data_IF_751968025288
#
_entry.id   IF_751968025288
#
_cell.length_a   1.000
_cell.length_b   1.000
_cell.length_c   1.000
_cell.angle_alpha   90.00
_cell.angle_beta   90.00
_cell.angle_gamma   90.00
#
_symmetry.space_group_name_H-M   'P 1'
#
loop_
_entity.id
_entity.type
_entity.pdbx_description
1 polymer ?
#
# COMPACT_ATOMS: atom_id res chain seq x y z
N UNK A 1 19.48 29.19 29.51
CA UNK A 1 19.30 29.52 28.13
C UNK A 1 20.53 27.95 27.27
N UNK A 2 19.09 26.71 27.92
CA UNK A 2 19.88 25.57 27.34
C UNK A 2 18.51 24.45 26.96
N UNK A 3 17.44 25.07 26.41
CA UNK A 3 15.93 24.77 26.26
C UNK A 3 15.23 25.69 24.92
N UNK A 4 16.42 26.27 23.92
CA UNK A 4 16.03 26.86 22.84
C UNK A 4 16.01 25.18 22.28
N UNK A 5 16.72 24.18 22.11
CA UNK A 5 17.06 23.34 20.82
C UNK A 5 15.59 22.13 21.24
N UNK A 6 15.19 22.09 22.09
CA UNK A 6 14.22 20.84 22.26
C UNK A 6 13.11 21.11 21.39
N UNK A 7 12.48 21.89 20.85
CA UNK A 7 11.78 21.91 20.08
C UNK A 7 12.09 21.27 18.85
N UNK A 8 13.00 21.76 18.36
CA UNK A 8 13.45 21.27 16.87
C UNK A 8 13.47 19.44 16.87
N UNK A 9 13.49 19.22 18.13
CA UNK A 9 13.89 17.95 18.44
C UNK A 9 12.26 17.61 18.49
N UNK A 10 11.56 17.79 19.14
CA UNK A 10 10.11 17.79 18.92
C UNK A 10 9.70 17.56 17.58
N UNK A 11 9.62 18.60 16.96
CA UNK A 11 9.06 19.01 15.47
C UNK A 11 9.87 17.83 14.18
N UNK A 12 10.95 17.32 14.81
CA UNK A 12 11.78 16.49 14.16
C UNK A 12 11.22 14.89 14.56
N UNK A 13 10.57 14.30 15.51
CA UNK A 13 9.57 13.21 15.69
C UNK A 13 8.52 13.31 15.38
N UNK A 14 7.87 14.56 15.17
CA UNK A 14 6.42 14.71 14.70
C UNK A 14 6.44 14.24 13.53
N UNK A 15 7.69 14.71 12.68
CA UNK A 15 8.10 14.72 10.88
C UNK A 15 7.79 13.47 10.86
N UNK A 16 8.74 12.40 11.24
CA UNK A 16 9.31 11.50 11.38
C UNK A 16 8.62 10.46 11.69
N UNK A 17 7.42 10.65 12.47
CA UNK A 17 6.44 10.09 12.87
C UNK A 17 5.57 9.73 11.70
N UNK A 18 4.62 11.03 11.18
CA UNK A 18 3.93 11.33 9.96
C UNK A 18 4.65 10.68 9.04
N UNK A 19 5.69 10.87 8.57
CA UNK A 19 6.78 10.14 7.39
C UNK A 19 6.61 9.10 7.49
N UNK A 20 6.85 8.19 7.92
CA UNK A 20 7.05 6.70 8.55
C UNK A 20 5.50 6.12 8.63
N UNK A 21 4.74 6.50 9.10
CA UNK A 21 2.77 6.40 8.88
C UNK A 21 2.31 6.68 7.60
N UNK A 22 2.71 7.44 6.75
CA UNK A 22 2.32 8.07 5.43
C UNK A 22 3.01 6.76 4.63
N UNK A 23 4.38 6.56 5.04
CA UNK A 23 4.82 5.49 3.68
C UNK A 23 4.20 4.01 3.91
N UNK A 24 3.81 3.63 4.61
CA UNK A 24 3.37 2.54 4.80
C UNK A 24 1.72 2.30 4.11
N UNK A 25 0.89 3.47 3.79
CA UNK A 25 -0.25 3.40 3.40
C UNK A 25 -0.10 3.40 1.77
N UNK A 26 1.19 3.85 1.02
CA UNK A 26 1.51 3.94 -0.56
C UNK A 26 1.44 1.98 -1.07
N UNK A 27 2.65 1.46 -0.19
CA UNK A 27 3.53 0.03 -0.53
C UNK A 27 1.69 -0.97 -0.75
N UNK A 28 0.71 -1.08 0.40
CA UNK A 28 0.15 -1.77 -0.33
C UNK A 28 -1.01 -1.43 -1.26
N UNK A 29 -1.65 0.02 -1.54
CA UNK A 29 -1.87 0.26 -2.82
C UNK A 29 -1.32 -0.38 -3.75
N UNK A 30 -0.26 0.07 -3.86
CA UNK A 30 0.99 -0.36 -5.40
C UNK A 30 1.07 -1.93 -5.38
N UNK A 31 0.98 -2.54 -4.30
CA UNK A 31 0.95 -4.33 -4.78
C UNK A 31 -0.49 -4.60 -5.03
N UNK A 32 -1.17 -4.23 -4.33
CA UNK A 32 -2.74 -4.53 -4.83
C UNK A 32 -3.26 -4.05 -6.46
N UNK A 33 -2.55 -2.68 -6.74
CA UNK A 33 -2.65 -2.45 -8.26
C UNK A 33 -2.14 -3.25 -9.18
N UNK A 34 -1.02 -4.01 -9.50
CA UNK A 34 0.12 -4.77 -9.48
C UNK A 34 -0.96 -6.85 -9.65
N UNK A 35 -0.97 -6.89 -8.68
CA UNK A 35 -1.86 -8.43 -8.71
C UNK A 35 -3.16 -8.40 -9.55
N UNK A 36 -3.66 -6.90 -8.94
CA UNK A 36 -5.27 -7.17 -9.98
C UNK A 36 -4.85 -7.01 -11.57
N UNK A 37 -3.97 -5.82 -11.96
CA UNK A 37 -3.07 -6.33 -13.50
C UNK A 37 -2.51 -7.47 -13.89
N UNK A 38 -2.11 -8.60 -13.22
CA UNK A 38 -1.86 -9.60 -13.18
C UNK A 38 -3.05 -10.53 -13.22
N UNK A 39 -3.65 -9.97 -13.05
CA UNK A 39 -5.20 -11.14 -12.85
C UNK A 39 -5.59 -11.09 -14.42
N UNK A 40 -5.73 -9.39 -14.10
CA UNK A 40 -6.79 -8.83 -15.63
C UNK A 40 -6.24 -9.76 -16.95
N UNK A 41 -4.09 -10.19 -16.63
CA UNK A 41 -3.58 -10.80 -18.37
C UNK A 41 -3.69 -11.79 -18.35
N UNK A 42 -3.83 -12.33 -17.42
CA UNK A 42 -4.33 -14.09 -17.35
C UNK A 42 -5.44 -14.32 -17.78
N UNK A 43 -6.67 -13.56 -17.67
CA UNK A 43 -7.69 -13.85 -17.85
C UNK A 43 -7.77 -13.42 -19.45
N UNK A 44 -7.86 -12.11 -19.89
CA UNK A 44 -7.41 -12.17 -21.31
C UNK A 44 -6.60 -13.13 -22.38
N UNK A 45 -5.49 -13.68 -21.57
CA UNK A 45 -4.91 -14.67 -22.34
C UNK A 45 -5.71 -15.88 -22.53
N UNK A 46 -6.82 -15.76 -21.41
CA UNK A 46 -7.33 -17.47 -21.27
C UNK A 46 -6.92 -18.33 -20.53
N UNK A 47 -5.80 -18.35 -19.51
CA UNK A 47 -5.24 -19.01 -19.04
C UNK A 47 -5.98 -19.39 -17.43
N UNK A 48 -6.97 -18.36 -17.12
CA UNK A 48 -7.68 -18.48 -15.72
C UNK A 48 -9.18 -18.71 -16.63
N UNK A 49 -10.59 -19.20 -15.49
CA UNK A 49 -11.92 -19.23 -15.94
C UNK A 49 -12.18 -18.02 -15.22
N UNK A 50 -13.56 -17.41 -16.13
CA UNK A 50 -14.33 -16.79 -15.48
C UNK A 50 -14.39 -16.75 -13.86
N UNK A 51 -14.75 -18.36 -13.24
CA UNK A 51 -15.19 -18.23 -11.98
C UNK A 51 -13.50 -17.89 -11.03
N UNK A 52 -12.47 -18.58 -11.54
CA UNK A 52 -11.30 -18.57 -11.03
C UNK A 52 -10.56 -16.71 -11.02
N UNK A 53 -11.16 -15.89 -11.93
CA UNK A 53 -10.62 -14.56 -11.82
C UNK A 53 -11.54 -13.80 -10.81
N UNK A 54 -13.06 -14.17 -10.76
CA UNK A 54 -13.84 -13.69 -9.43
C UNK A 54 -13.46 -13.90 -8.08
N UNK A 55 -13.24 -15.16 -8.19
CA UNK A 55 -12.43 -15.76 -6.90
C UNK A 55 -11.52 -14.90 -6.32
N UNK A 56 -10.36 -14.61 -7.04
CA UNK A 56 -9.04 -14.10 -6.58
C UNK A 56 -9.63 -12.59 -6.82
N UNK A 57 -10.18 -11.86 -7.26
CA UNK A 57 -10.74 -10.59 -7.40
C UNK A 57 -11.37 -9.97 -6.02
N UNK A 58 -12.15 -10.92 -5.34
CA UNK A 58 -12.71 -10.60 -4.52
C UNK A 58 -11.83 -10.54 -3.50
N UNK A 59 -10.76 -12.01 -3.53
CA UNK A 59 -10.09 -12.13 -2.33
C UNK A 59 -8.82 -10.88 -2.17
N UNK A 60 -8.46 -10.67 -3.46
CA UNK A 60 -7.55 -9.18 -3.23
C UNK A 60 -8.20 -7.95 -2.61
N UNK A 61 -9.72 -8.15 -2.93
CA UNK A 61 -10.21 -6.74 -2.45
C UNK A 61 -10.47 -6.83 -0.86
N UNK A 62 -10.93 -7.66 -0.46
CA UNK A 62 -11.50 -8.03 0.64
C UNK A 62 -10.08 -8.42 1.97
N UNK A 63 -8.56 -8.24 1.54
CA UNK A 63 -7.82 -7.91 2.42
C UNK A 63 -7.38 -6.66 2.41
#
# INVERSE_FOLDING_TARGET
MMYEWDWLILIGVIILGVFIYSGRKNKKLKKRKDALKILDERYAKGEITKEEYVEHKETIKQK
#
